data_IF_125913839137
#
_entry.id   IF_125913839137
#
_cell.length_a   1.000
_cell.length_b   1.000
_cell.length_c   1.000
_cell.angle_alpha   90.00
_cell.angle_beta   90.00
_cell.angle_gamma   90.00
#
_symmetry.space_group_name_H-M   'P 1'
#
loop_
_entity.id
_entity.type
_entity.pdbx_description
1 polymer ?
#
# COMPACT_ATOMS: atom_id res chain seq x y z
N UNK A 1 -3.99 -0.81 -13.28
CA UNK A 1 -2.75 -1.55 -13.85
C UNK A 1 -1.83 -0.70 -14.73
N UNK A 2 -0.67 -0.02 -14.25
CA UNK A 2 0.41 0.50 -15.42
C UNK A 2 0.66 0.11 -16.58
N UNK A 3 0.17 0.24 -17.80
CA UNK A 3 0.95 -0.76 -19.00
C UNK A 3 2.39 -0.62 -18.73
N UNK A 4 3.55 0.42 -18.09
CA UNK A 4 4.55 0.30 -18.71
C UNK A 4 5.54 -0.48 -17.64
N UNK A 5 4.92 -2.05 -17.50
CA UNK A 5 6.04 -3.13 -16.81
C UNK A 5 6.82 -2.54 -15.66
N UNK A 6 6.38 -1.30 -15.22
CA UNK A 6 7.33 -0.67 -14.07
C UNK A 6 7.71 -1.25 -12.56
N UNK A 7 6.48 -1.90 -12.46
CA UNK A 7 6.19 -2.74 -11.26
C UNK A 7 5.20 -3.50 -11.55
N UNK A 8 6.30 -4.77 -10.61
CA UNK A 8 4.77 -6.44 -11.49
C UNK A 8 3.97 -6.38 -10.57
N UNK A 9 2.93 -6.79 -11.51
CA UNK A 9 1.60 -6.91 -11.11
C UNK A 9 0.90 -7.18 -9.28
N UNK A 10 1.76 -8.12 -8.66
CA UNK A 10 1.78 -8.74 -6.94
C UNK A 10 1.74 -7.24 -6.64
N UNK A 11 3.26 -6.41 -6.56
CA UNK A 11 3.47 -5.21 -5.86
C UNK A 11 2.11 -4.11 -6.03
N UNK A 12 1.71 -4.21 -7.37
CA UNK A 12 0.51 -2.97 -7.47
C UNK A 12 -0.62 -3.61 -6.50
N UNK A 13 -1.08 -4.79 -7.24
CA UNK A 13 -2.22 -5.37 -5.73
C UNK A 13 -2.00 -4.86 -5.04
N UNK A 14 -1.02 -5.65 -4.05
CA UNK A 14 -0.63 -5.23 -2.62
C UNK A 14 -0.91 -4.10 -2.33
N UNK A 15 -0.26 -3.24 -3.05
CA UNK A 15 -0.32 -1.14 -2.58
C UNK A 15 -1.88 -0.86 -2.66
N UNK A 16 -2.79 -1.10 -3.87
CA UNK A 16 -4.36 -1.04 -4.08
C UNK A 16 -5.00 -1.65 -2.67
N UNK A 17 -4.73 -3.04 -2.14
CA UNK A 17 -4.95 -3.66 -1.03
C UNK A 17 -4.84 -2.81 0.02
N UNK A 18 -3.41 -2.19 0.53
CA UNK A 18 -3.38 -1.53 1.46
C UNK A 18 -4.25 -0.03 1.44
N UNK A 19 -3.90 0.83 0.20
CA UNK A 19 -4.90 2.15 -0.25
C UNK A 19 -6.20 1.66 0.37
N UNK A 20 -6.89 0.53 0.19
CA UNK A 20 -8.31 -0.12 0.53
C UNK A 20 -7.94 0.55 1.88
N UNK A 21 -7.16 -0.67 2.69
CA UNK A 21 -7.40 -0.89 4.31
C UNK A 21 -7.11 0.93 4.73
N UNK A 22 -6.83 1.82 4.30
CA UNK A 22 -6.98 3.19 4.59
C UNK A 22 -8.24 3.67 4.94
N UNK A 23 -9.37 3.29 3.91
CA UNK A 23 -10.38 3.51 3.78
C UNK A 23 -11.11 3.12 5.19
N UNK A 24 -10.86 1.45 5.30
CA UNK A 24 -11.72 0.38 6.02
C UNK A 24 -11.56 0.54 7.68
N UNK A 25 -9.72 0.87 7.75
CA UNK A 25 -9.22 1.22 9.11
C UNK A 25 -9.60 2.93 9.46
N UNK A 26 -9.93 3.30 8.73
CA UNK A 26 -10.03 5.02 9.17
C UNK A 26 -8.68 5.62 9.51
N UNK A 27 -7.12 4.95 8.51
CA UNK A 27 -6.61 5.50 8.63
C UNK A 27 -5.89 6.91 7.62
N UNK A 28 -5.03 7.57 7.82
CA UNK A 28 -4.72 8.84 7.07
C UNK A 28 -4.82 8.66 5.51
N UNK A 29 -4.97 9.31 5.09
CA UNK A 29 -5.50 9.35 3.59
C UNK A 29 -3.21 9.23 3.36
N UNK A 30 -2.73 7.72 1.92
CA UNK A 30 -2.03 8.26 1.74
C UNK A 30 -0.57 7.37 2.58
N UNK A 31 -1.56 6.41 3.66
CA UNK A 31 -0.75 5.98 5.13
C UNK A 31 0.39 5.27 4.64
N UNK A 32 1.13 4.80 3.73
CA UNK A 32 1.85 4.67 3.31
C UNK A 32 3.79 5.03 3.47
N UNK A 33 3.05 6.41 3.50
CA UNK A 33 4.46 7.80 3.26
C UNK A 33 3.87 8.43 5.23
N UNK A 34 3.28 7.84 5.71
CA UNK A 34 2.95 8.28 7.01
C UNK A 34 3.86 7.96 8.26
N UNK A 35 4.27 8.83 8.75
CA UNK A 35 5.39 8.48 9.97
C UNK A 35 4.84 6.95 10.70
N UNK A 36 3.06 7.23 10.81
CA UNK A 36 2.73 6.49 12.05
C UNK A 36 2.27 5.50 11.39
N UNK A 37 2.69 4.94 10.34
CA UNK A 37 2.29 4.14 9.51
C UNK A 37 3.32 3.48 8.54
N UNK A 38 4.43 4.11 8.31
CA UNK A 38 5.38 3.65 7.36
C UNK A 38 5.47 1.86 8.08
N UNK A 39 5.96 1.86 9.33
CA UNK A 39 6.70 0.55 9.43
C UNK A 39 5.40 -0.77 9.19
N UNK A 40 3.98 -0.44 9.30
CA UNK A 40 3.07 -0.88 9.14
C UNK A 40 3.05 -1.56 7.53
N UNK A 41 2.86 -0.53 6.90
CA UNK A 41 2.94 -0.99 5.44
C UNK A 41 4.57 -1.66 4.92
N UNK A 42 5.77 -1.40 5.62
CA UNK A 42 6.77 -2.12 5.00
C UNK A 42 6.28 -4.21 5.65
N UNK A 43 5.90 -4.22 6.52
CA UNK A 43 5.51 -5.02 7.33
C UNK A 43 4.56 -5.85 5.97
N UNK A 44 3.62 -5.27 5.86
CA UNK A 44 3.04 -5.79 4.72
C UNK A 44 3.52 -6.19 3.57
N UNK A 45 4.22 -5.05 2.47
CA UNK A 45 4.73 -5.64 1.61
C UNK A 45 5.66 -6.87 1.59
N UNK A 46 6.31 -7.46 3.17
CA UNK A 46 7.21 -8.04 3.06
C UNK A 46 6.43 -9.27 3.12
N UNK A 47 5.47 -9.26 3.51
CA UNK A 47 4.45 -10.71 3.55
C UNK A 47 3.99 -11.47 2.67
#
# INVERSE_FOLDING_TARGET
LCPDNEVARPMDEKRMAWAIGDIIENRPALSRWHPDHKDAFAAFMSR
#
